data_IF_559209235646
#
_entry.id   IF_559209235646
#
_cell.length_a   1.000
_cell.length_b   1.000
_cell.length_c   1.000
_cell.angle_alpha   90.00
_cell.angle_beta   90.00
_cell.angle_gamma   90.00
#
_symmetry.space_group_name_H-M   'P 1'
#
loop_
_entity.id
_entity.type
_entity.pdbx_description
1 polymer ?
#
# COMPACT_ATOMS: atom_id res chain seq x y z
N UNK A 1 -5.30 5.42 22.99
CA UNK A 1 -5.31 3.82 22.46
C UNK A 1 -4.63 3.69 21.22
N UNK A 2 -4.90 4.31 20.89
CA UNK A 2 -4.41 4.03 19.51
C UNK A 2 -2.49 3.77 18.84
N UNK A 3 -2.16 4.74 20.23
CA UNK A 3 -0.53 4.46 20.31
C UNK A 3 -0.02 3.21 21.07
N UNK A 4 -1.02 2.93 21.72
CA UNK A 4 -0.77 1.55 22.13
C UNK A 4 -0.75 0.30 21.51
N UNK A 5 -1.82 0.67 20.74
CA UNK A 5 -1.89 -0.71 19.33
C UNK A 5 -1.01 -0.64 18.54
N UNK A 6 -1.06 1.04 17.60
CA UNK A 6 0.81 0.89 16.90
C UNK A 6 2.19 0.13 17.28
N UNK A 7 1.96 0.49 18.86
CA UNK A 7 3.51 0.23 19.43
C UNK A 7 3.45 -1.16 19.64
N UNK A 8 2.32 -1.99 20.33
CA UNK A 8 2.02 -3.47 20.19
C UNK A 8 1.73 -4.13 18.24
N UNK A 9 1.49 -3.58 17.19
CA UNK A 9 1.50 -4.11 15.90
C UNK A 9 3.23 -3.70 16.21
N UNK A 10 4.10 -3.29 16.24
CA UNK A 10 6.04 -2.65 16.21
C UNK A 10 6.15 -3.85 17.44
N UNK A 11 5.92 -3.93 18.13
CA UNK A 11 6.19 -5.34 19.12
C UNK A 11 5.36 -6.16 19.59
N UNK A 12 5.71 -7.06 18.73
CA UNK A 12 4.77 -8.31 18.66
C UNK A 12 5.71 -9.61 19.34
N UNK A 13 5.24 -10.75 19.39
CA UNK A 13 5.47 -12.09 20.22
C UNK A 13 6.83 -12.49 19.72
N UNK A 14 7.14 -12.33 18.25
CA UNK A 14 8.73 -12.47 17.87
C UNK A 14 9.97 -11.27 18.80
N UNK A 15 9.46 -10.35 19.59
CA UNK A 15 9.81 -9.24 20.03
C UNK A 15 10.72 -9.78 21.27
N UNK A 16 9.62 -10.94 21.87
CA UNK A 16 9.57 -11.27 22.88
C UNK A 16 10.37 -12.65 22.73
N UNK A 17 9.97 -13.33 21.75
CA UNK A 17 11.50 -14.59 21.77
C UNK A 17 12.81 -14.05 21.17
N UNK A 18 12.95 -13.26 20.91
CA UNK A 18 14.26 -12.53 20.29
C UNK A 18 15.10 -12.13 21.39
N UNK A 19 13.86 -11.72 21.90
CA UNK A 19 14.87 -10.62 23.74
C UNK A 19 14.92 -11.75 24.62
N UNK A 20 13.87 -12.45 24.69
CA UNK A 20 14.68 -13.34 25.93
C UNK A 20 15.67 -14.46 24.62
N UNK A 21 15.69 -14.69 23.77
CA UNK A 21 16.93 -15.94 23.69
C UNK A 21 17.97 -14.93 23.60
N UNK A 22 18.25 -13.56 23.49
CA UNK A 22 19.59 -12.64 23.64
C UNK A 22 19.97 -12.72 24.89
N UNK A 23 18.93 -12.09 26.02
CA UNK A 23 19.30 -12.25 26.91
C UNK A 23 19.98 -13.76 27.55
N UNK A 24 19.39 -14.74 27.38
CA UNK A 24 19.58 -16.14 27.63
C UNK A 24 21.19 -16.49 27.19
N UNK A 25 21.35 -16.22 25.98
CA UNK A 25 22.43 -16.06 24.89
C UNK A 25 23.30 -15.85 25.94
N UNK A 26 23.23 -14.59 25.79
CA UNK A 26 24.09 -13.67 26.38
C UNK A 26 24.70 -13.82 28.56
N UNK A 27 23.58 -14.27 28.92
CA UNK A 27 23.67 -15.28 30.00
C UNK A 27 24.66 -16.30 29.92
N UNK A 28 24.50 -17.62 29.66
CA UNK A 28 25.41 -18.43 28.69
C UNK A 28 26.95 -18.12 28.43
N UNK A 29 26.60 -17.18 27.70
CA UNK A 29 28.47 -16.68 27.55
C UNK A 29 28.90 -15.71 28.50
N UNK A 30 28.39 -15.54 28.60
CA UNK A 30 29.11 -15.18 30.32
C UNK A 30 29.38 -15.76 31.18
N UNK A 31 29.26 -16.74 31.75
CA UNK A 31 29.08 -17.96 32.71
C UNK A 31 29.65 -18.88 32.18
N UNK A 32 30.22 -19.01 30.74
CA UNK A 32 31.37 -19.80 29.95
C UNK A 32 32.18 -19.08 29.71
N UNK A 33 32.39 -17.86 30.16
CA UNK A 33 33.13 -16.76 29.74
C UNK A 33 33.70 -16.76 28.62
N UNK A 34 32.87 -17.17 27.30
CA UNK A 34 32.76 -16.81 25.74
C UNK A 34 32.26 -15.29 25.52
N UNK A 35 33.34 -14.35 25.62
CA UNK A 35 33.21 -13.04 25.11
C UNK A 35 34.07 -12.90 24.32
N UNK A 36 34.01 -11.58 23.36
CA UNK A 36 34.12 -11.16 22.71
C UNK A 36 33.73 -9.73 21.96
N UNK A 37 34.86 -8.78 21.30
CA UNK A 37 34.04 -7.72 20.86
C UNK A 37 34.32 -7.77 19.57
N UNK A 38 33.04 -7.83 18.93
CA UNK A 38 32.80 -7.88 17.80
C UNK A 38 32.36 -6.24 17.28
N UNK A 39 32.79 -6.48 16.08
CA UNK A 39 32.34 -4.95 15.17
C UNK A 39 31.03 -4.39 15.38
N UNK A 40 30.01 -4.08 15.43
CA UNK A 40 28.96 -3.14 15.41
C UNK A 40 28.67 -2.83 14.15
N UNK A 41 29.92 -2.38 13.04
CA UNK A 41 29.69 -2.55 11.96
C UNK A 41 28.74 -3.44 11.00
N UNK A 42 29.26 -4.66 11.49
CA UNK A 42 29.11 -5.65 10.92
C UNK A 42 27.43 -5.91 10.90
N UNK A 43 26.77 -5.44 12.13
CA UNK A 43 25.26 -5.17 11.75
C UNK A 43 24.66 -4.23 11.42
N UNK A 44 25.62 -3.50 11.07
CA UNK A 44 24.56 -1.87 10.35
C UNK A 44 24.81 -2.15 8.92
N UNK A 45 25.82 -2.70 8.29
CA UNK A 45 26.20 -3.13 6.89
C UNK A 45 25.39 -4.38 6.25
N UNK A 46 25.79 -5.79 7.16
CA UNK A 46 24.92 -7.06 7.16
C UNK A 46 23.21 -6.58 7.04
N UNK A 47 22.88 -6.15 8.47
CA UNK A 47 21.72 -6.32 8.93
C UNK A 47 20.81 -5.08 8.97
N UNK A 48 21.13 -4.10 9.19
CA UNK A 48 20.14 -2.70 9.44
C UNK A 48 19.71 -1.99 7.39
N UNK A 49 21.55 -2.25 6.76
CA UNK A 49 21.12 -1.90 5.71
C UNK A 49 20.23 -2.10 4.96
N UNK A 50 20.14 -3.46 4.59
CA UNK A 50 19.26 -4.19 3.69
C UNK A 50 17.78 -3.87 3.89
N UNK A 51 17.35 -3.89 5.92
CA UNK A 51 16.14 -3.78 6.07
C UNK A 51 15.78 -2.31 5.20
N UNK A 52 16.14 -1.31 5.83
CA UNK A 52 15.71 -0.05 5.41
C UNK A 52 15.59 -0.10 3.99
N UNK A 53 16.56 -0.17 3.10
CA UNK A 53 16.34 -0.17 1.65
C UNK A 53 15.40 -1.03 1.13
N UNK A 54 14.68 -2.31 1.81
CA UNK A 54 13.37 -3.08 2.07
C UNK A 54 12.00 -2.04 2.45
N UNK A 55 12.05 -1.31 3.28
CA UNK A 55 11.23 -0.07 4.26
C UNK A 55 11.34 0.91 2.87
N UNK A 56 11.59 1.07 2.62
CA UNK A 56 12.40 2.64 1.69
C UNK A 56 11.38 1.76 0.18
N UNK A 57 11.75 1.03 -0.15
CA UNK A 57 11.03 0.01 -1.48
C UNK A 57 9.97 -0.01 -1.59
N UNK A 58 9.54 -0.95 -0.30
CA UNK A 58 8.05 -0.94 0.17
C UNK A 58 7.06 0.32 -0.08
N UNK A 59 7.34 1.37 1.11
CA UNK A 59 6.97 3.07 0.73
C UNK A 59 6.46 3.20 -0.37
N UNK A 60 7.75 3.27 -1.41
CA UNK A 60 7.93 3.92 -2.91
C UNK A 60 6.50 3.13 -3.41
N UNK A 61 6.82 1.78 -3.07
CA UNK A 61 5.29 0.87 -3.84
C UNK A 61 4.62 1.45 -3.52
N UNK A 62 3.97 2.09 -1.68
CA UNK A 62 2.80 2.62 -1.50
C UNK A 62 1.87 3.76 -2.08
N UNK A 63 3.01 4.66 -2.72
CA UNK A 63 3.13 5.97 -2.71
C UNK A 63 2.68 5.83 -4.46
N UNK A 64 3.30 4.96 -5.03
CA UNK A 64 2.77 4.53 -6.45
C UNK A 64 1.59 4.15 -6.54
N UNK A 65 1.29 3.44 -5.37
CA UNK A 65 0.41 2.68 -6.35
C UNK A 65 -1.37 4.05 -5.37
N UNK A 66 -1.07 4.90 -4.45
CA UNK A 66 -1.90 6.13 -4.13
C UNK A 66 -2.05 6.58 -5.49
N UNK A 67 -0.78 7.09 -6.36
CA UNK A 67 -0.56 8.36 -6.82
C UNK A 67 -1.25 7.27 -8.37
N UNK A 68 -1.30 6.36 -8.41
CA UNK A 68 -2.42 5.56 -9.34
C UNK A 68 -3.86 5.31 -9.28
N UNK A 69 -4.20 5.21 -7.85
CA UNK A 69 -5.50 4.97 -7.27
C UNK A 69 -6.25 6.40 -7.79
N UNK A 70 -5.29 7.65 -7.53
CA UNK A 70 -6.09 9.05 -7.79
C UNK A 70 -5.96 9.37 -9.23
N UNK A 71 -4.99 9.48 -9.73
CA UNK A 71 -5.08 9.14 -11.24
C UNK A 71 -6.07 8.33 -11.76
N UNK A 72 -6.51 7.42 -11.56
CA UNK A 72 -7.42 6.61 -12.14
C UNK A 72 -8.91 7.29 -11.81
N UNK A 73 -8.95 7.69 -10.58
CA UNK A 73 -10.31 8.26 -10.12
C UNK A 73 -10.38 9.55 -10.60
N UNK A 74 -9.45 10.34 -11.30
CA UNK A 74 -9.67 11.55 -11.76
C UNK A 74 -10.13 11.29 -13.24
N UNK A 75 -9.76 10.55 -13.79
CA UNK A 75 -9.67 10.04 -14.81
C UNK A 75 -11.49 9.66 -15.30
N UNK A 76 -11.77 8.58 -14.29
CA UNK A 76 -12.94 8.05 -14.20
C UNK A 76 -14.06 9.55 -13.96
N UNK A 77 -13.73 10.23 -13.22
CA UNK A 77 -14.76 12.00 -13.00
C UNK A 77 -14.59 13.02 -14.09
N UNK A 78 -13.44 12.50 -14.91
CA UNK A 78 -13.68 13.21 -16.51
C UNK A 78 -14.30 12.90 -17.28
N UNK A 79 -14.38 11.04 -17.24
CA UNK A 79 -15.52 10.75 -18.25
C UNK A 79 -16.93 11.31 -17.99
N UNK A 80 -17.01 11.10 -16.37
CA UNK A 80 -18.53 11.28 -15.82
C UNK A 80 -19.04 12.81 -16.28
N UNK A 81 -18.08 13.91 -16.22
CA UNK A 81 -18.01 15.14 -16.77
C UNK A 81 -18.38 15.33 -18.14
N UNK A 82 -17.47 14.68 -18.88
CA UNK A 82 -17.62 14.42 -20.43
C UNK A 82 -18.97 14.01 -20.83
N UNK A 83 -19.61 13.01 -20.08
CA UNK A 83 -20.76 12.72 -20.00
C UNK A 83 -22.07 13.58 -19.51
N UNK A 84 -21.79 14.54 -18.66
CA UNK A 84 -22.63 15.41 -18.09
C UNK A 84 -22.79 16.72 -18.94
N UNK A 85 -21.49 17.26 -19.52
CA UNK A 85 -21.04 18.36 -19.64
C UNK A 85 -20.95 18.35 -21.59
N UNK A 86 -21.15 17.20 -22.65
CA UNK A 86 -20.15 17.49 -23.43
C UNK A 86 -21.51 16.61 -24.58
N UNK A 87 -22.52 16.17 -23.60
CA UNK A 87 -23.44 15.68 -24.67
C UNK A 87 -24.72 16.73 -24.84
N UNK A 88 -25.15 16.65 -26.24
CA UNK A 88 -25.89 17.97 -26.58
C UNK A 88 -27.72 17.14 -25.73
N UNK A 89 -27.87 16.24 -25.85
CA UNK A 89 -29.25 15.97 -26.01
C UNK A 89 -29.69 14.65 -25.17
N UNK A 90 -30.27 14.44 -24.33
CA UNK A 90 -30.65 13.24 -23.50
C UNK A 90 -29.39 13.39 -22.05
N UNK A 91 -28.82 14.60 -21.86
CA UNK A 91 -27.26 14.83 -20.99
C UNK A 91 -27.90 14.02 -19.69
N UNK A 92 -29.08 13.97 -19.11
CA UNK A 92 -29.65 13.50 -17.71
C UNK A 92 -29.46 12.23 -17.70
N UNK A 93 -29.70 11.47 -18.90
CA UNK A 93 -29.42 9.77 -18.90
C UNK A 93 -28.24 9.23 -19.27
N UNK A 94 -27.67 10.38 -20.03
CA UNK A 94 -25.95 9.79 -19.96
C UNK A 94 -25.20 9.93 -18.68
N UNK A 95 -25.73 11.32 -18.22
CA UNK A 95 -24.97 11.22 -16.88
C UNK A 95 -25.40 10.49 -15.75
N UNK A 96 -26.62 9.51 -15.61
CA UNK A 96 -27.15 9.07 -14.98
C UNK A 96 -26.50 7.51 -15.54
N UNK A 97 -26.80 7.12 -16.88
CA UNK A 97 -26.01 5.68 -16.81
C UNK A 97 -24.27 6.28 -16.33
N UNK A 98 -23.68 7.15 -17.36
CA UNK A 98 -21.47 7.16 -16.47
C UNK A 98 -22.15 6.72 -15.23
N UNK A 99 -22.68 7.80 -14.44
CA UNK A 99 -22.75 7.06 -13.07
C UNK A 99 -22.68 5.68 -12.74
N UNK A 100 -23.72 5.48 -12.68
CA UNK A 100 -23.83 4.02 -12.38
C UNK A 100 -22.85 3.05 -13.02
N UNK A 101 -22.51 3.26 -14.10
CA UNK A 101 -21.10 2.52 -14.75
C UNK A 101 -19.66 3.03 -14.12
N UNK A 102 -19.50 3.79 -13.75
CA UNK A 102 -18.33 4.21 -13.19
C UNK A 102 -18.51 3.81 -11.38
N UNK A 103 -19.47 3.86 -10.96
CA UNK A 103 -19.54 3.49 -9.41
C UNK A 103 -19.97 1.82 -9.33
N UNK A 104 -20.20 1.21 -10.18
CA UNK A 104 -19.98 0.10 -10.46
C UNK A 104 -18.50 -0.91 -10.43
N UNK A 105 -18.28 0.12 -11.23
CA UNK A 105 -16.82 -0.20 -12.13
C UNK A 105 -15.68 -0.14 -10.72
N UNK A 106 -15.54 1.03 -10.10
CA UNK A 106 -15.08 1.27 -9.00
C UNK A 106 -15.25 0.49 -7.68
N UNK A 107 -16.81 -0.13 -7.55
CA UNK A 107 -16.73 -1.01 -6.75
C UNK A 107 -16.32 -2.55 -6.99
N UNK A 108 -15.84 -2.89 -8.21
CA UNK A 108 -15.12 -4.58 -8.66
C UNK A 108 -14.08 -4.45 -8.46
N UNK A 109 -13.67 -2.76 -8.73
CA UNK A 109 -11.84 -2.75 -8.59
C UNK A 109 -11.60 -2.62 -7.28
N UNK A 110 -12.19 -1.82 -6.23
CA UNK A 110 -12.14 -1.70 -4.72
C UNK A 110 -12.13 -3.20 -3.84
N UNK A 111 -12.93 -3.97 -4.35
CA UNK A 111 -13.47 -5.64 -4.12
C UNK A 111 -12.45 -6.36 -4.64
N UNK A 112 -11.49 -5.93 -5.64
CA UNK A 112 -10.59 -6.92 -5.89
C UNK A 112 -9.07 -6.60 -5.04
N UNK A 113 -8.82 -5.43 -4.83
CA UNK A 113 -7.70 -4.83 -4.40
C UNK A 113 -7.66 -5.49 -2.59
N UNK A 114 -9.03 -5.03 -2.43
CA UNK A 114 -9.39 -5.11 -0.57
C UNK A 114 -9.68 -6.75 -0.32
N UNK A 115 -9.60 -7.65 -1.14
CA UNK A 115 -9.68 -8.68 -0.85
C UNK A 115 -8.67 -9.52 -1.44
N UNK A 116 -8.34 -10.24 0.37
CA UNK A 116 -6.61 -11.45 0.67
C UNK A 116 -6.84 -12.70 0.11
N UNK A 117 -7.91 -12.95 -0.69
CA UNK A 117 -7.89 -14.62 -1.03
C UNK A 117 -7.55 -14.79 -2.75
N UNK A 118 -5.98 -14.78 -2.88
CA UNK A 118 -5.57 -15.08 -4.14
C UNK A 118 -6.34 -15.82 -4.85
N UNK A 119 -6.90 -17.06 -4.64
CA UNK A 119 -7.31 -18.21 -5.14
C UNK A 119 -8.90 -17.65 -5.87
N UNK A 120 -9.13 -16.67 -5.29
CA UNK A 120 -10.33 -15.67 -6.17
C UNK A 120 -10.40 -14.64 -7.00
N UNK A 121 -8.85 -14.16 -6.70
CA UNK A 121 -8.34 -13.23 -7.28
C UNK A 121 -9.12 -12.71 -9.33
N UNK A 122 -8.61 -14.27 -9.80
CA UNK A 122 -9.41 -14.28 -11.34
C UNK A 122 -10.91 -14.27 -11.19
N UNK A 123 -11.55 -14.59 -10.54
CA UNK A 123 -12.62 -14.28 -10.38
C UNK A 123 -13.55 -12.92 -10.31
N UNK A 124 -12.58 -12.09 -9.06
CA UNK A 124 -13.01 -10.97 -8.78
C UNK A 124 -12.50 -10.20 -10.32
N UNK A 125 -11.39 -10.31 -10.87
CA UNK A 125 -10.86 -9.38 -12.36
C UNK A 125 -11.68 -9.62 -13.24
N UNK A 126 -12.80 -10.76 -13.74
CA UNK A 126 -13.94 -10.76 -14.57
C UNK A 126 -14.49 -9.78 -14.65
N UNK A 127 -15.15 -9.29 -14.09
CA UNK A 127 -16.11 -8.15 -13.33
C UNK A 127 -15.40 -7.08 -13.92
N UNK A 128 -14.74 -6.71 -13.85
CA UNK A 128 -13.89 -5.71 -13.76
C UNK A 128 -13.58 -5.52 -15.39
N UNK A 129 -13.35 -6.65 -15.70
CA UNK A 129 -12.81 -5.99 -17.56
C UNK A 129 -14.05 -6.03 -18.49
N UNK A 130 -14.73 -6.48 -17.58
CA UNK A 130 -16.73 -6.90 -18.54
C UNK A 130 -16.77 -5.13 -18.03
N UNK A 131 -16.64 -4.45 -17.18
CA UNK A 131 -16.93 -3.06 -16.61
C UNK A 131 -15.79 -2.27 -17.75
N UNK A 132 -14.97 -2.65 -17.71
CA UNK A 132 -14.18 -1.77 -18.80
C UNK A 132 -14.40 -1.95 -20.29
N UNK A 133 -15.09 -3.12 -20.99
CA UNK A 133 -15.58 -3.30 -22.19
C UNK A 133 -17.26 -3.05 -22.19
N UNK A 134 -17.55 -2.57 -21.13
CA UNK A 134 -19.37 -1.71 -21.01
C UNK A 134 -18.82 -0.22 -21.06
N UNK A 135 -17.75 0.15 -20.40
CA UNK A 135 -17.38 1.81 -20.26
C UNK A 135 -17.21 2.22 -22.01
N UNK A 136 -16.41 0.75 -22.23
CA UNK A 136 -15.90 1.51 -23.70
C UNK A 136 -16.59 1.51 -25.16
N UNK A 137 -17.86 0.89 -24.91
CA UNK A 137 -18.72 0.90 -25.89
C UNK A 137 -19.67 2.01 -25.37
N UNK A 138 -19.73 2.42 -23.99
CA UNK A 138 -20.78 3.88 -23.98
C UNK A 138 -20.20 4.48 -24.48
N UNK A 139 -18.79 4.99 -24.42
CA UNK A 139 -18.20 5.97 -24.63
C UNK A 139 -18.21 6.41 -26.32
N UNK A 140 -18.26 5.06 -26.97
CA UNK A 140 -18.94 4.90 -28.60
C UNK A 140 -19.97 5.44 -28.88
N UNK A 141 -21.06 5.54 -27.70
CA UNK A 141 -22.50 6.18 -27.89
C UNK A 141 -22.39 7.71 -27.93
N UNK A 142 -21.57 8.44 -27.26
CA UNK A 142 -21.48 9.77 -27.49
C UNK A 142 -21.55 10.13 -28.68
N UNK A 143 -21.11 9.77 -30.00
CA UNK A 143 -20.92 9.97 -31.26
C UNK A 143 -23.09 10.36 -31.59
N UNK A 144 -23.34 9.35 -30.70
CA UNK A 144 -24.84 9.77 -31.50
C UNK A 144 -25.42 11.12 -31.00
N UNK A 145 -24.74 11.50 -29.88
CA UNK A 145 -25.22 12.63 -28.97
C UNK A 145 -24.82 14.19 -28.98
N UNK A 146 -23.84 14.35 -30.58
CA UNK A 146 -23.62 15.56 -31.10
C UNK A 146 -21.86 15.22 -30.25
N UNK A 147 -21.48 14.61 -29.49
CA UNK A 147 -20.07 14.65 -29.21
C UNK A 147 -18.90 14.41 -30.39
N UNK A 148 -18.12 15.42 -30.44
CA UNK A 148 -17.26 15.86 -31.88
C UNK A 148 -16.00 14.47 -31.68
N UNK A 149 -15.72 14.47 -32.83
CA UNK A 149 -14.48 13.27 -32.87
C UNK A 149 -13.43 13.64 -32.01
N UNK A 150 -12.90 14.60 -31.72
CA UNK A 150 -12.00 15.71 -31.09
C UNK A 150 -12.04 15.29 -29.24
N UNK A 151 -13.54 15.57 -28.81
CA UNK A 151 -13.75 15.46 -27.58
C UNK A 151 -14.12 14.10 -27.43
N UNK A 152 -14.39 12.84 -28.28
CA UNK A 152 -14.72 11.32 -28.10
C UNK A 152 -13.17 11.20 -28.17
N UNK A 153 -12.16 11.55 -28.97
CA UNK A 153 -11.30 11.22 -28.58
C UNK A 153 -10.54 11.40 -26.89
N UNK A 154 -10.55 12.34 -26.47
CA UNK A 154 -10.11 12.51 -24.91
C UNK A 154 -10.79 11.71 -24.24
N UNK A 155 -12.12 11.56 -24.22
CA UNK A 155 -12.89 10.50 -23.37
C UNK A 155 -12.56 9.15 -23.13
N UNK A 156 -11.91 8.42 -24.91
CA UNK A 156 -11.08 7.55 -25.17
C UNK A 156 -10.23 7.31 -24.11
N UNK A 157 -9.27 8.49 -24.26
CA UNK A 157 -8.00 8.48 -23.72
C UNK A 157 -8.55 8.44 -22.18
N UNK A 158 -9.08 9.40 -21.42
CA UNK A 158 -9.56 8.87 -20.32
C UNK A 158 -9.62 7.82 -19.74
N UNK A 159 -10.59 7.30 -20.52
CA UNK A 159 -10.28 5.77 -20.24
C UNK A 159 -9.41 4.83 -19.91
N UNK A 160 -8.94 4.93 -21.26
CA UNK A 160 -7.52 4.14 -21.39
C UNK A 160 -6.58 4.40 -20.35
N UNK A 161 -6.25 5.76 -19.61
CA UNK A 161 -5.15 6.05 -18.86
C UNK A 161 -5.83 5.42 -17.34
N UNK A 162 -7.30 5.74 -17.26
CA UNK A 162 -8.14 4.66 -16.01
C UNK A 162 -7.84 3.17 -16.08
N UNK A 163 -7.78 2.55 -17.48
CA UNK A 163 -7.66 1.26 -17.68
C UNK A 163 -5.54 0.90 -17.00
N UNK A 164 -4.88 1.96 -17.58
CA UNK A 164 -3.88 2.14 -17.10
C UNK A 164 -3.21 2.01 -15.97
N UNK A 165 -3.82 2.88 -15.39
CA UNK A 165 -3.60 2.96 -13.61
C UNK A 165 -3.49 1.72 -12.73
N UNK A 166 -5.14 1.02 -13.22
CA UNK A 166 -5.76 -0.33 -13.00
C UNK A 166 -4.49 -1.39 -13.16
N UNK A 167 -4.06 -1.38 -14.31
CA UNK A 167 -2.97 -2.32 -14.59
C UNK A 167 -1.30 -2.26 -13.46
N UNK A 168 -1.02 -1.23 -13.26
CA UNK A 168 -0.37 -0.46 -12.51
C UNK A 168 -0.32 -0.63 -11.24
N UNK A 169 -1.71 -0.82 -10.67
CA UNK A 169 -2.01 -0.95 -9.16
C UNK A 169 -2.10 -2.73 -9.16
N UNK A 170 -2.26 -3.29 -10.09
CA UNK A 170 -2.24 -4.75 -9.84
C UNK A 170 -1.14 -5.40 -10.04
N UNK A 171 -0.32 -4.77 -10.81
CA UNK A 171 1.42 -4.96 -10.80
C UNK A 171 2.30 -4.80 -9.10
N UNK A 172 1.68 -3.85 -8.49
CA UNK A 172 2.11 -3.31 -7.78
C UNK A 172 1.75 -4.36 -6.55
N UNK A 173 0.64 -4.95 -6.51
CA UNK A 173 0.16 -6.15 -5.58
C UNK A 173 0.73 -7.34 -5.96
N UNK A 174 0.77 -7.70 -6.84
CA UNK A 174 1.49 -9.07 -7.51
C UNK A 174 2.90 -9.31 -7.45
N UNK A 175 3.94 -8.02 -7.55
CA UNK A 175 5.30 -8.10 -7.61
C UNK A 175 5.36 -7.02 -6.20
N UNK A 176 5.61 -8.06 -5.31
CA UNK A 176 6.28 -7.83 -4.17
C UNK A 176 7.58 -7.13 -3.98
N UNK A 177 8.02 -6.80 -2.70
CA UNK A 177 9.47 -6.81 -2.38
C UNK A 177 10.30 -8.25 -2.54
N UNK A 178 11.63 -8.29 -3.66
CA UNK A 178 12.38 -9.26 -3.85
C UNK A 178 11.98 -10.30 -2.44
N UNK A 179 11.58 -11.77 -2.16
CA UNK A 179 11.38 -12.27 -1.50
C UNK A 179 12.77 -12.63 -0.85
N UNK A 180 14.01 -13.11 -1.63
CA UNK A 180 15.01 -12.95 -1.21
C UNK A 180 15.91 -11.88 -0.40
N UNK A 181 15.37 -10.88 -0.21
CA UNK A 181 15.44 -9.78 0.53
C UNK A 181 14.93 -10.14 2.14
N UNK A 182 14.20 -10.17 1.82
CA UNK A 182 12.84 -10.61 3.30
C UNK A 182 13.73 -11.82 3.83
N UNK A 183 13.60 -12.97 3.59
CA UNK A 183 14.32 -14.72 3.38
C UNK A 183 16.12 -13.97 4.31
N UNK A 184 16.74 -13.42 3.96
CA UNK A 184 18.02 -12.65 4.10
C UNK A 184 17.62 -12.13 5.65
N UNK A 185 16.53 -10.80 5.84
CA UNK A 185 16.58 -10.29 7.20
C UNK A 185 15.79 -11.39 8.26
N UNK A 186 15.01 -12.09 8.03
CA UNK A 186 14.68 -12.87 8.49
C UNK A 186 15.62 -14.05 9.05
N UNK A 187 16.62 -14.89 8.39
CA UNK A 187 17.81 -15.54 8.76
C UNK A 187 18.53 -14.27 9.81
N UNK A 188 18.70 -13.71 9.30
CA UNK A 188 19.40 -12.36 10.49
C UNK A 188 18.88 -11.89 11.89
N UNK A 189 17.61 -11.78 11.50
CA UNK A 189 16.73 -11.82 12.92
C UNK A 189 17.00 -13.04 14.06
N UNK A 190 16.71 -14.15 13.49
CA UNK A 190 16.98 -15.51 14.13
C UNK A 190 18.06 -15.95 14.21
N UNK A 191 19.12 -15.38 13.53
CA UNK A 191 20.58 -15.92 14.29
C UNK A 191 21.21 -14.66 14.97
N UNK A 192 20.79 -13.28 15.06
CA UNK A 192 21.55 -12.21 15.25
C UNK A 192 21.68 -12.34 17.15
N UNK A 193 20.50 -12.96 17.90
CA UNK A 193 20.42 -13.48 19.23
C UNK A 193 21.88 -14.15 19.65
N UNK A 194 22.17 -15.18 18.85
CA UNK A 194 23.35 -15.96 18.77
C UNK A 194 24.88 -15.77 19.19
N UNK A 195 24.60 -15.37 17.35
CA UNK A 195 25.67 -14.56 17.09
C UNK A 195 26.41 -13.00 17.48
N UNK A 196 25.63 -12.51 18.26
CA UNK A 196 25.94 -11.23 19.22
C UNK A 196 25.65 -11.20 20.35
N UNK A 197 25.04 -12.52 21.51
CA UNK A 197 25.73 -12.41 22.41
C UNK A 197 26.91 -12.94 23.16
N UNK A 198 27.80 -13.07 22.37
CA UNK A 198 29.30 -13.13 22.87
C UNK A 198 30.03 -11.33 23.49
N UNK A 199 29.61 -10.67 22.50
CA UNK A 199 29.38 -8.86 22.20
C UNK A 199 29.09 -8.30 23.29
N UNK A 200 27.53 -9.25 23.73
CA UNK A 200 26.65 -8.43 24.72
C UNK A 200 27.26 -8.90 26.38
N UNK A 201 27.82 -10.04 26.65
CA UNK A 201 28.64 -10.68 27.77
C UNK A 201 30.11 -10.45 28.05
N UNK A 202 30.59 -10.17 26.93
CA UNK A 202 31.92 -8.65 27.21
C UNK A 202 31.72 -7.66 27.49
N UNK A 203 30.03 -7.00 27.48
CA UNK A 203 30.29 -5.63 28.14
C UNK A 203 29.86 -5.91 29.60
N UNK A 204 29.21 -6.84 29.96
CA UNK A 204 29.15 -7.95 31.69
C UNK A 204 30.51 -7.40 32.25
N UNK A 205 31.29 -7.06 31.63
CA UNK A 205 32.58 -7.77 32.39
C UNK A 205 33.18 -5.81 32.21
N UNK A 206 32.82 -5.10 32.34
CA UNK A 206 33.08 -3.96 33.11
C UNK A 206 32.62 -3.90 34.08
N UNK A 207 33.21 -3.87 35.31
CA UNK A 207 32.96 -3.33 36.67
C UNK A 207 32.25 -2.20 37.25
N UNK A 208 31.89 -1.18 36.26
CA UNK A 208 31.58 0.04 36.27
C UNK A 208 29.92 -0.25 35.87
N UNK A 209 29.51 -1.05 34.93
CA UNK A 209 28.32 -0.75 34.65
C UNK A 209 27.77 -2.02 34.32
N UNK A 210 27.42 -3.08 35.26
CA UNK A 210 27.57 -4.68 35.30
C UNK A 210 26.07 -5.10 34.47
N UNK A 211 25.28 -4.51 34.41
CA UNK A 211 23.96 -4.75 33.48
C UNK A 211 23.80 -4.09 32.30
N UNK A 212 24.97 -3.61 31.54
CA UNK A 212 25.17 -2.26 30.16
C UNK A 212 24.56 -4.15 29.14
N UNK A 213 25.61 -5.20 29.00
CA UNK A 213 25.36 -5.64 28.42
C UNK A 213 24.00 -6.40 27.74
N UNK A 214 23.02 -6.87 29.11
CA UNK A 214 21.72 -7.07 29.10
C UNK A 214 20.78 -6.34 28.38
N UNK A 215 21.24 -4.38 28.65
CA UNK A 215 20.49 -3.31 28.17
C UNK A 215 20.73 -3.41 26.59
N UNK A 216 21.51 -3.72 26.54
CA UNK A 216 22.07 -3.89 24.71
C UNK A 216 21.26 -4.73 24.35
N UNK A 217 21.63 -5.92 25.18
CA UNK A 217 20.77 -7.29 23.99
C UNK A 217 19.01 -6.99 23.81
N UNK A 218 18.68 -6.29 24.63
CA UNK A 218 17.02 -6.27 24.70
C UNK A 218 17.03 -5.00 23.93
N UNK A 219 17.53 -4.02 23.74
CA UNK A 219 17.46 -2.85 23.27
C UNK A 219 18.02 -3.11 21.29
N UNK A 220 18.96 -3.99 20.96
CA UNK A 220 19.10 -3.99 20.06
C UNK A 220 18.07 -5.53 19.30
N UNK A 221 17.40 -6.15 19.91
CA UNK A 221 16.60 -7.05 19.92
C UNK A 221 14.96 -6.46 19.25
N UNK A 222 14.91 -5.21 20.41
CA UNK A 222 13.66 -4.78 20.53
C UNK A 222 13.73 -3.76 18.73
N UNK A 223 15.19 -3.22 18.15
CA UNK A 223 15.04 -2.28 17.17
C UNK A 223 15.04 -2.91 16.34
N UNK A 224 15.86 -4.26 15.94
CA UNK A 224 15.67 -5.28 14.75
C UNK A 224 14.09 -5.96 14.84
N UNK A 225 13.74 -6.20 15.66
CA UNK A 225 12.11 -7.02 15.08
C UNK A 225 11.16 -5.64 14.65
N UNK A 226 11.49 -4.39 15.23
CA UNK A 226 10.91 -3.34 15.33
C UNK A 226 10.84 -2.95 13.55
N UNK A 227 11.77 -3.10 13.22
CA UNK A 227 12.44 -2.85 11.77
C UNK A 227 11.67 -3.68 10.82
N UNK A 228 12.05 -4.84 11.22
CA UNK A 228 11.32 -6.04 10.27
C UNK A 228 9.92 -6.09 10.21
N UNK A 229 9.06 -5.84 11.78
CA UNK A 229 7.73 -5.82 11.85
C UNK A 229 7.02 -4.05 10.93
N UNK A 230 7.83 -3.13 10.78
CA UNK A 230 7.27 -2.19 9.98
C UNK A 230 7.59 -2.40 8.53
N UNK A 231 8.28 -3.19 8.03
CA UNK A 231 8.80 -3.52 6.71
C UNK A 231 7.77 -4.51 6.08
N UNK A 232 7.16 -5.73 7.03
CA UNK A 232 5.58 -6.66 6.84
C UNK A 232 4.41 -5.82 6.59
N UNK A 233 4.27 -4.65 7.50
CA UNK A 233 3.10 -3.84 7.25
C UNK A 233 3.29 -3.16 6.26
N UNK A 234 4.44 -2.37 5.48
CA UNK A 234 4.51 -1.50 4.29
C UNK A 234 4.09 -2.77 3.01
N UNK A 235 4.60 -3.86 3.41
CA UNK A 235 5.05 -4.79 2.12
C UNK A 235 3.76 -4.55 1.37
N UNK A 236 2.64 -4.59 1.54
CA UNK A 236 1.09 -5.01 0.83
C UNK A 236 0.41 -3.67 1.26
N UNK A 237 -0.17 -2.53 0.10
CA UNK A 237 -0.40 -1.82 1.09
C UNK A 237 -2.09 -1.47 0.92
N UNK A 238 -2.71 -3.10 0.58
CA UNK A 238 -4.06 -2.92 0.16
C UNK A 238 -4.55 -3.60 1.18
N UNK A 239 -4.10 -4.75 1.72
CA UNK A 239 -4.80 -5.70 2.95
C UNK A 239 -5.57 -5.48 4.38
N UNK A 240 -5.27 -3.98 4.42
CA UNK A 240 -5.50 -3.35 5.48
C UNK A 240 -4.85 -3.84 7.06
N UNK A 241 -3.87 -4.06 6.77
CA UNK A 241 -2.78 -4.49 8.14
C UNK A 241 -2.16 -3.89 8.44
N UNK A 242 -1.69 -2.78 7.45
CA UNK A 242 -0.62 -1.85 7.91
C UNK A 242 -1.43 -0.24 8.29
N UNK A 243 -0.93 0.23 9.40
CA UNK A 243 -1.84 1.44 9.89
C UNK A 243 -1.85 2.24 8.80
N UNK A 244 -0.74 2.32 7.96
CA UNK A 244 -0.56 3.80 7.01
C UNK A 244 -1.13 2.55 5.28
N UNK A 245 -2.19 1.81 5.09
CA UNK A 245 -2.36 1.01 4.30
C UNK A 245 -3.32 1.95 3.21
N UNK A 246 -3.93 1.70 2.10
CA UNK A 246 -4.25 2.58 1.02
C UNK A 246 -5.87 2.31 1.39
N UNK A 247 -6.95 3.55 1.76
CA UNK A 247 -7.71 3.44 1.94
C UNK A 247 -8.87 3.82 0.78
N UNK A 248 -9.30 2.27 -0.03
CA UNK A 248 -10.07 2.45 -0.99
C UNK A 248 -11.49 2.83 -0.53
N UNK A 249 -12.07 3.92 -0.74
CA UNK A 249 -13.12 4.35 -0.73
C UNK A 249 -13.95 4.48 -2.06
N UNK A 250 -15.14 4.13 -2.29
CA UNK A 250 -16.37 4.27 -3.18
C UNK A 250 -16.85 5.58 -2.67
N UNK A 251 -17.03 5.76 -1.15
CA UNK A 251 -18.15 6.92 -1.06
C UNK A 251 -17.75 8.18 -1.08
N UNK A 252 -16.33 8.26 -1.04
CA UNK A 252 -15.89 9.48 -1.82
C UNK A 252 -16.42 9.90 -3.38
N UNK A 253 -15.70 8.98 -4.37
CA UNK A 253 -16.48 8.85 -5.46
C UNK A 253 -17.78 9.43 -5.63
N UNK A 254 -18.56 8.71 -4.87
CA UNK A 254 -20.07 8.99 -4.77
C UNK A 254 -20.41 9.96 -4.46
N UNK A 255 -20.02 10.38 -3.46
CA UNK A 255 -20.22 12.15 -3.09
C UNK A 255 -19.98 13.05 -3.99
N UNK A 256 -18.43 13.22 -4.62
CA UNK A 256 -18.41 13.51 -5.62
C UNK A 256 -19.34 13.49 -7.00
N UNK A 257 -19.69 12.44 -7.45
CA UNK A 257 -20.69 12.71 -8.46
C UNK A 257 -22.17 12.92 -7.82
N UNK A 258 -22.54 12.83 -6.86
CA UNK A 258 -24.03 13.67 -6.15
C UNK A 258 -23.78 14.83 -6.11
N UNK A 259 -23.36 15.32 -5.36
CA UNK A 259 -22.66 16.92 -5.02
C UNK A 259 -22.44 17.86 -6.70
N UNK A 260 -22.34 17.29 -7.67
CA UNK A 260 -22.53 17.53 -9.25
C UNK A 260 -24.00 17.79 -9.40
N UNK A 261 -24.53 18.77 -9.19
CA UNK A 261 -26.17 19.02 -9.02
C UNK A 261 -26.10 19.21 -10.52
N UNK A 262 -27.06 18.76 -11.40
CA UNK A 262 -27.66 18.80 -12.83
C UNK A 262 -28.13 19.87 -12.94
N UNK A 263 -28.71 20.50 -12.06
CA UNK A 263 -29.44 21.98 -12.05
C UNK A 263 -28.44 23.39 -12.18
N UNK A 264 -27.61 23.13 -11.02
CA UNK A 264 -26.67 24.13 -11.45
C UNK A 264 -25.99 24.45 -12.27
N UNK A 265 -25.48 23.45 -13.29
CA UNK A 265 -24.26 23.40 -14.23
C UNK A 265 -25.78 24.08 -15.66
N UNK A 266 -26.67 23.60 -15.58
CA UNK A 266 -27.46 24.37 -16.35
C UNK A 266 -27.78 25.79 -16.43
N UNK A 267 -27.36 26.56 -15.66
CA UNK A 267 -28.21 28.00 -15.42
C UNK A 267 -26.76 28.57 -15.90
N UNK A 268 -25.42 27.72 -15.78
CA UNK A 268 -23.91 28.41 -16.13
C UNK A 268 -23.76 28.11 -17.28
N UNK A 269 -24.23 27.19 -17.99
CA UNK A 269 -24.54 26.84 -19.73
C UNK A 269 -25.07 28.17 -20.15
N UNK A 270 -26.13 28.34 -19.65
CA UNK A 270 -27.39 29.15 -20.02
C UNK A 270 -26.63 30.53 -20.05
N UNK A 271 -26.13 31.05 -19.07
CA UNK A 271 -25.46 32.23 -18.82
C UNK A 271 -24.23 32.80 -19.87
N UNK A 272 -23.35 31.47 -20.03
CA UNK A 272 -22.26 31.43 -20.95
C UNK A 272 -22.46 31.72 -22.42
N UNK A 273 -23.62 31.19 -23.19
CA UNK A 273 -23.96 30.62 -24.34
C UNK A 273 -23.67 29.36 -24.58
N UNK A 274 -23.07 28.49 -23.94
CA UNK A 274 -22.83 27.36 -23.85
C UNK A 274 -23.46 26.24 -23.96
#
# INVERSE_FOLDING_TARGET
MKLFRSLWNIINYKTFIITTLSVIGTYYCKEFNFVGDLPITLVGTAIIFPVVFSINSAYRRREDAIMSYASMKSNFMGLFYASKNWVSSEHENYCRKSATLLLKTMGHIIAFFTNNQTEKQAELEKPIYRSFDEISLFIQTFRKVGVTPSELSRADQYFTRAVADFERMKKILYYRTPYSLRVYAIFFLYSFPVLYAPYFAYHLKDSTYPVIGYISAVLYSFVFVSLINIQEQLENPFDQYGEDDIQLDLSEMRTMIENVSIKDVANFKTEQNI
#
